data_IF_444602582678
#
_entry.id   IF_444602582678
#
_cell.length_a   1.000
_cell.length_b   1.000
_cell.length_c   1.000
_cell.angle_alpha   90.00
_cell.angle_beta   90.00
_cell.angle_gamma   90.00
#
_symmetry.space_group_name_H-M   'P 1'
#
loop_
_entity.id
_entity.type
_entity.pdbx_description
1 polymer ?
#
# COMPACT_ATOMS: atom_id res chain seq x y z
N UNK A 1 -33.15 0.65 -5.25
CA UNK A 1 -32.69 1.56 -5.81
C UNK A 1 -31.06 2.55 -4.85
N UNK A 2 -30.55 2.74 -5.79
CA UNK A 2 -29.23 2.71 -5.12
C UNK A 2 -28.86 4.01 -4.16
N UNK A 3 -28.41 3.92 -2.46
CA UNK A 3 -28.63 5.20 -2.05
C UNK A 3 -27.43 6.27 -2.29
N UNK A 4 -26.90 6.77 -3.68
CA UNK A 4 -26.20 7.41 -4.17
C UNK A 4 -26.76 7.37 -5.73
N UNK A 5 -27.11 7.75 -6.51
CA UNK A 5 -27.73 7.68 -7.74
C UNK A 5 -26.58 8.38 -8.53
N UNK A 6 -25.81 9.56 -7.80
CA UNK A 6 -25.56 10.36 -8.70
C UNK A 6 -23.88 9.97 -9.31
N UNK A 7 -23.50 8.56 -9.60
CA UNK A 7 -22.48 8.13 -10.43
C UNK A 7 -23.49 7.26 -11.47
N UNK A 8 -24.57 7.31 -11.29
CA UNK A 8 -25.21 6.16 -12.37
C UNK A 8 -26.22 7.39 -13.18
N UNK A 9 -26.29 8.28 -13.05
CA UNK A 9 -26.71 9.57 -13.85
C UNK A 9 -26.77 9.71 -15.27
N UNK A 10 -27.56 9.22 -16.22
CA UNK A 10 -27.81 9.19 -17.62
C UNK A 10 -27.56 7.43 -17.69
N UNK A 11 -26.96 6.70 -16.54
CA UNK A 11 -26.61 5.18 -17.00
C UNK A 11 -28.03 4.32 -16.38
N UNK A 12 -28.78 4.71 -15.92
CA UNK A 12 -30.12 3.74 -15.42
C UNK A 12 -31.00 3.24 -16.73
N UNK A 13 -30.92 2.22 -16.41
CA UNK A 13 -32.21 1.50 -17.43
C UNK A 13 -33.85 2.13 -17.69
N UNK A 14 -34.39 2.41 -18.36
CA UNK A 14 -35.06 3.10 -18.82
C UNK A 14 -36.11 3.52 -18.02
N UNK A 15 -36.51 1.94 -17.32
CA UNK A 15 -38.06 1.62 -16.56
C UNK A 15 -37.49 2.25 -15.03
N UNK A 16 -36.02 1.73 -14.77
CA UNK A 16 -35.84 2.57 -13.20
C UNK A 16 -35.74 4.15 -13.12
N UNK A 17 -35.06 4.69 -14.46
CA UNK A 17 -35.59 6.26 -14.22
C UNK A 17 -36.89 6.33 -14.06
N UNK A 18 -37.91 5.94 -15.03
CA UNK A 18 -39.62 6.23 -14.98
C UNK A 18 -39.85 5.96 -13.90
N UNK A 19 -39.03 4.77 -12.40
CA UNK A 19 -39.37 4.55 -11.52
C UNK A 19 -39.11 5.55 -10.31
N UNK A 20 -38.11 5.97 -10.67
CA UNK A 20 -37.46 7.49 -10.12
C UNK A 20 -38.35 8.21 -10.26
N UNK A 21 -38.75 8.99 -11.46
CA UNK A 21 -39.23 10.02 -12.04
C UNK A 21 -40.68 9.81 -11.11
N UNK A 22 -41.59 8.33 -10.97
CA UNK A 22 -42.58 8.54 -10.15
C UNK A 22 -42.95 8.74 -8.63
N UNK A 23 -41.60 8.81 -7.98
CA UNK A 23 -41.25 8.77 -7.08
C UNK A 23 -40.72 7.76 -5.97
N UNK A 24 -40.15 6.47 -7.10
CA UNK A 24 -39.15 6.12 -5.98
C UNK A 24 -37.80 6.35 -5.34
N UNK A 25 -37.89 5.92 -4.27
CA UNK A 25 -36.82 6.93 -2.98
C UNK A 25 -35.25 5.79 -3.42
N UNK A 26 -33.98 6.30 -2.47
CA UNK A 26 -32.92 5.77 -3.00
C UNK A 26 -33.27 4.59 -1.55
N UNK A 27 -33.09 3.32 -1.75
CA UNK A 27 -32.90 2.38 -1.07
C UNK A 27 -34.28 1.15 -1.12
N UNK A 28 -35.12 1.92 -1.58
CA UNK A 28 -36.23 0.76 -2.28
C UNK A 28 -35.94 -0.48 -3.29
N UNK A 29 -36.73 -1.00 -3.33
CA UNK A 29 -37.04 -2.55 -3.66
C UNK A 29 -36.81 -2.08 -5.14
N UNK A 30 -36.13 -2.53 -6.69
CA UNK A 30 -36.21 -2.45 -7.96
C UNK A 30 -37.46 -3.11 -8.25
N UNK A 31 -37.85 -4.57 -7.73
CA UNK A 31 -38.76 -5.90 -8.05
C UNK A 31 -39.51 -6.46 -6.57
N UNK A 32 -39.88 -5.05 -6.13
CA UNK A 32 -40.57 -5.78 -4.96
C UNK A 32 -41.95 -6.89 -4.93
N UNK A 33 -42.55 -7.47 -6.20
CA UNK A 33 -42.72 -8.42 -6.60
C UNK A 33 -42.22 -9.68 -6.36
N UNK A 34 -40.59 -9.68 -6.67
CA UNK A 34 -39.72 -10.78 -6.36
C UNK A 34 -39.56 -10.71 -5.24
N UNK A 35 -39.27 -9.89 -4.30
CA UNK A 35 -38.29 -9.42 -3.30
C UNK A 35 -39.00 -8.40 -2.37
N UNK A 36 -40.01 -8.63 -1.90
CA UNK A 36 -40.39 -7.60 -0.44
C UNK A 36 -39.07 -7.18 0.54
N UNK A 37 -39.32 -6.08 0.92
CA UNK A 37 -38.63 -5.01 1.79
C UNK A 37 -38.47 -6.16 2.92
N UNK A 38 -39.08 -6.94 3.68
CA UNK A 38 -39.21 -8.10 4.99
C UNK A 38 -38.43 -8.75 4.12
N UNK A 39 -38.13 -9.70 2.80
CA UNK A 39 -37.49 -10.47 2.55
C UNK A 39 -35.89 -10.37 2.27
N UNK A 40 -35.64 -8.60 1.37
CA UNK A 40 -34.33 -8.11 1.59
C UNK A 40 -33.72 -8.03 3.16
N UNK A 41 -34.63 -7.44 3.75
CA UNK A 41 -34.01 -7.21 5.56
C UNK A 41 -33.62 -8.76 6.05
N UNK A 42 -34.26 -10.08 5.96
CA UNK A 42 -34.28 -10.96 6.87
C UNK A 42 -32.82 -11.75 6.10
N UNK A 43 -32.79 -11.37 4.63
CA UNK A 43 -31.38 -12.01 3.28
C UNK A 43 -29.93 -11.31 3.95
N UNK A 44 -30.52 -9.95 4.28
CA UNK A 44 -29.33 -8.85 4.64
C UNK A 44 -28.93 -9.66 6.49
N UNK A 45 -29.70 -10.22 6.87
CA UNK A 45 -29.29 -10.47 8.02
C UNK A 45 -28.75 -12.04 8.54
N UNK A 46 -29.41 -12.80 7.46
CA UNK A 46 -28.93 -14.14 7.11
C UNK A 46 -27.44 -14.03 6.44
N UNK A 47 -26.78 -13.62 5.64
CA UNK A 47 -25.52 -13.47 4.79
C UNK A 47 -25.08 -12.52 4.77
N UNK A 48 -24.96 -11.40 6.14
CA UNK A 48 -24.30 -10.20 6.10
C UNK A 48 -24.18 -9.56 5.00
N UNK A 49 -23.80 -8.43 5.80
CA UNK A 49 -24.27 -6.72 5.25
C UNK A 49 -22.95 -6.88 3.80
N UNK A 50 -21.54 -7.44 4.03
CA UNK A 50 -21.28 -7.81 3.09
C UNK A 50 -21.15 -8.34 1.71
N UNK A 51 -21.90 -9.56 1.85
CA UNK A 51 -22.54 -10.51 0.67
C UNK A 51 -24.06 -9.74 0.25
N UNK A 52 -24.98 -9.47 1.03
CA UNK A 52 -25.65 -8.52 0.82
C UNK A 52 -25.44 -7.46 -0.12
N UNK A 53 -24.53 -6.55 0.13
CA UNK A 53 -24.11 -5.52 -1.19
C UNK A 53 -23.67 -5.99 -2.53
N UNK A 54 -22.74 -7.00 -1.71
CA UNK A 54 -22.27 -7.75 -3.25
C UNK A 54 -23.32 -8.17 -4.11
N UNK A 55 -24.55 -9.14 -3.60
CA UNK A 55 -24.92 -9.72 -4.51
C UNK A 55 -26.45 -8.98 -4.66
N UNK A 56 -27.15 -7.90 -4.00
CA UNK A 56 -28.27 -7.36 -4.25
C UNK A 56 -27.94 -6.03 -4.37
N UNK A 57 -26.99 -5.38 -4.39
CA UNK A 57 -26.36 -3.79 -4.56
C UNK A 57 -25.01 -3.79 -5.72
N UNK A 58 -24.71 -4.94 -6.46
CA UNK A 58 -23.78 -5.05 -7.27
C UNK A 58 -22.67 -4.14 -6.60
N UNK A 59 -22.31 -3.95 -4.98
CA UNK A 59 -21.70 -3.09 -4.66
C UNK A 59 -20.66 -4.12 -3.56
N UNK A 60 -19.33 -3.76 -4.51
CA UNK A 60 -18.31 -4.83 -4.30
C UNK A 60 -17.27 -4.16 -3.30
N UNK A 61 -17.77 -2.88 -3.01
CA UNK A 61 -16.86 -1.69 -1.65
C UNK A 61 -16.38 -2.66 -0.22
N UNK A 62 -17.50 -3.29 0.08
CA UNK A 62 -17.00 -3.78 1.16
C UNK A 62 -16.33 -4.87 1.46
N UNK A 63 -16.75 -6.40 0.51
CA UNK A 63 -16.22 -7.31 -0.37
C UNK A 63 -14.46 -6.60 0.05
N UNK A 64 -14.33 -6.24 -0.72
CA UNK A 64 -13.27 -5.81 -1.50
C UNK A 64 -12.50 -5.31 -0.29
N UNK A 65 -12.85 -4.19 0.54
CA UNK A 65 -12.33 -3.67 1.88
C UNK A 65 -12.02 -5.30 3.29
N UNK A 66 -12.26 -5.65 2.67
CA UNK A 66 -12.25 -7.06 3.84
C UNK A 66 -11.44 -8.06 2.82
N UNK A 67 -11.41 -7.68 1.49
CA UNK A 67 -10.62 -9.34 0.88
C UNK A 67 -8.55 -8.54 0.61
N UNK A 68 -9.30 -7.27 1.03
CA UNK A 68 -8.06 -6.25 0.99
C UNK A 68 -7.28 -5.58 1.71
N UNK A 69 -6.97 -5.73 2.89
CA UNK A 69 -6.57 -5.60 4.14
C UNK A 69 -5.68 -4.57 4.00
N UNK A 70 -4.98 -4.25 3.28
CA UNK A 70 -3.69 -3.09 3.03
C UNK A 70 -4.32 -1.71 2.36
N UNK A 71 -4.71 -0.82 3.29
CA UNK A 71 -5.15 0.08 2.28
C UNK A 71 -4.43 1.36 2.65
N UNK A 72 -4.34 2.36 1.52
CA UNK A 72 -3.56 3.20 1.07
C UNK A 72 -4.22 4.50 2.13
N UNK A 73 -5.46 4.40 2.80
CA UNK A 73 -6.23 5.37 3.82
C UNK A 73 -5.16 5.12 4.88
N UNK A 74 -4.89 4.24 5.65
CA UNK A 74 -4.36 3.82 6.23
C UNK A 74 -2.77 4.47 6.81
N UNK A 75 -2.25 4.69 5.71
CA UNK A 75 -0.96 5.54 5.47
C UNK A 75 -1.27 6.67 6.00
N UNK A 76 -0.07 7.21 6.87
CA UNK A 76 0.57 8.66 7.15
C UNK A 76 1.53 9.21 6.10
N UNK A 77 0.89 10.53 4.93
CA UNK A 77 1.92 10.95 4.11
C UNK A 77 2.80 11.95 4.59
N UNK A 78 3.74 12.44 5.02
CA UNK A 78 4.05 13.65 4.58
C UNK A 78 5.52 13.72 3.86
N UNK A 79 6.24 15.21 4.36
CA UNK A 79 7.84 14.94 3.83
C UNK A 79 8.33 14.72 4.84
N UNK A 80 9.43 13.44 4.81
CA UNK A 80 10.00 12.80 6.00
C UNK A 80 11.57 13.13 6.16
N UNK A 81 11.67 13.95 7.12
CA UNK A 81 13.17 14.36 7.27
C UNK A 81 13.88 13.04 7.40
N UNK A 82 15.60 13.02 6.77
CA UNK A 82 15.97 11.83 6.23
C UNK A 82 16.95 11.64 7.64
N UNK A 83 16.61 12.20 8.73
CA UNK A 83 17.59 11.77 9.58
C UNK A 83 16.77 12.29 11.44
N UNK A 84 15.48 12.88 11.22
CA UNK A 84 14.70 13.06 12.66
C UNK A 84 13.66 12.91 11.99
N UNK A 85 12.63 12.44 13.25
CA UNK A 85 11.26 13.09 13.45
C UNK A 85 10.87 12.99 14.82
N UNK A 86 9.44 13.59 14.32
CA UNK A 86 8.67 14.42 15.88
C UNK A 86 8.68 13.23 16.87
N UNK A 87 8.39 13.63 18.40
CA UNK A 87 8.38 12.48 19.46
C UNK A 87 6.43 12.22 19.08
N UNK A 88 5.62 12.72 18.21
CA UNK A 88 4.66 11.98 18.36
C UNK A 88 3.49 12.42 16.87
N UNK A 89 2.91 11.84 16.66
CA UNK A 89 2.18 11.72 15.21
C UNK A 89 0.80 11.62 15.22
N UNK A 90 -0.17 12.51 14.69
CA UNK A 90 -1.13 12.31 15.21
C UNK A 90 -1.88 12.66 13.97
N UNK A 91 -2.82 11.81 13.94
CA UNK A 91 -3.70 10.61 12.17
C UNK A 91 -5.03 11.53 12.51
N UNK A 92 -6.01 11.48 11.88
CA UNK A 92 -7.15 11.35 11.61
C UNK A 92 -7.78 11.25 10.29
N UNK A 93 -8.43 10.17 10.10
CA UNK A 93 -9.65 10.64 8.72
C UNK A 93 -10.38 11.56 8.58
N UNK A 94 -9.85 12.61 8.79
CA UNK A 94 -10.56 14.20 8.41
C UNK A 94 -10.33 13.98 6.60
N UNK A 95 -11.50 14.18 6.24
CA UNK A 95 -11.64 14.52 4.79
C UNK A 95 -10.17 15.71 4.28
N UNK A 96 -10.26 16.89 5.35
CA UNK A 96 -9.18 18.18 5.36
C UNK A 96 -7.72 17.64 5.31
N UNK A 97 -7.41 16.65 5.53
CA UNK A 97 -6.17 15.79 5.20
C UNK A 97 -5.78 15.40 4.21
N UNK A 98 -7.09 14.73 3.27
CA UNK A 98 -6.87 14.14 1.99
C UNK A 98 -5.82 15.25 1.15
N UNK A 99 -4.81 14.28 0.39
CA UNK A 99 -4.03 14.45 -0.42
C UNK A 99 -4.42 14.42 -1.78
N UNK A 100 -5.15 15.37 -2.02
CA UNK A 100 -5.59 15.33 -3.68
C UNK A 100 -5.04 15.75 -4.52
N UNK A 101 -3.42 15.95 -4.66
CA UNK A 101 -2.43 16.28 -5.64
C UNK A 101 -1.84 14.97 -5.61
N UNK A 102 -1.16 14.01 -4.91
CA UNK A 102 -0.85 12.75 -5.09
C UNK A 102 -1.87 11.62 -5.89
N UNK A 103 -1.15 11.07 -6.67
CA UNK A 103 -1.91 10.19 -7.46
C UNK A 103 -2.22 8.72 -6.58
N UNK A 104 -3.54 8.50 -6.44
CA UNK A 104 -4.17 7.05 -5.89
C UNK A 104 -4.35 5.64 -7.21
N UNK A 105 -3.73 4.83 -6.69
CA UNK A 105 -3.88 3.57 -7.42
C UNK A 105 -4.54 2.83 -6.77
N UNK A 106 -5.01 3.01 -5.70
CA UNK A 106 -5.86 2.12 -4.65
C UNK A 106 -7.31 1.57 -4.82
N UNK A 107 -8.11 1.37 -4.03
CA UNK A 107 -9.35 0.96 -4.36
C UNK A 107 -10.33 2.14 -4.66
N UNK A 108 -11.35 2.37 -4.96
CA UNK A 108 -12.14 3.26 -5.15
C UNK A 108 -12.93 4.00 -3.67
N UNK A 109 -12.38 5.20 -3.58
CA UNK A 109 -12.42 5.67 -2.07
C UNK A 109 -11.37 5.59 -1.20
N UNK A 110 -10.45 5.07 -2.10
CA UNK A 110 -8.79 5.05 -0.99
C UNK A 110 -7.71 6.45 -1.48
N UNK A 111 -8.17 6.86 -0.42
CA UNK A 111 -6.93 8.26 -0.40
C UNK A 111 -5.75 8.35 0.55
N UNK A 112 -4.73 8.79 -0.01
CA UNK A 112 -3.88 9.13 1.39
C UNK A 112 -4.19 10.56 2.10
N UNK A 113 -3.57 10.20 3.46
CA UNK A 113 -3.96 11.54 4.03
C UNK A 113 -2.71 11.74 4.87
N UNK A 114 -2.71 12.94 4.74
CA UNK A 114 -1.46 13.91 5.56
C UNK A 114 -1.43 13.63 7.10
N UNK A 115 -0.65 14.05 8.02
CA UNK A 115 -0.74 13.15 9.42
C UNK A 115 -2.04 14.86 10.48
N UNK A 116 -2.76 14.76 11.27
CA UNK A 116 -3.22 15.61 11.08
C UNK A 116 -2.74 16.62 12.29
N UNK A 117 -1.43 16.65 12.99
CA UNK A 117 -0.38 17.52 13.56
C UNK A 117 1.09 16.32 13.87
N UNK A 118 2.09 16.95 13.93
CA UNK A 118 3.14 16.41 14.19
C UNK A 118 3.74 17.38 15.31
N UNK A 119 4.16 16.54 16.37
CA UNK A 119 4.30 17.02 18.08
C UNK A 119 5.64 16.76 18.50
N UNK A 120 6.14 17.65 19.51
CA UNK A 120 6.83 17.54 20.22
C UNK A 120 8.62 18.12 19.57
N UNK A 121 9.48 17.09 20.37
CA UNK A 121 10.64 17.69 19.28
C UNK A 121 11.02 17.16 18.30
N UNK A 122 12.01 17.38 17.73
CA UNK A 122 12.85 16.86 16.60
C UNK A 122 13.85 15.96 16.65
N UNK A 123 14.13 14.50 17.27
CA UNK A 123 15.28 13.96 17.97
C UNK A 123 15.70 12.54 16.54
N UNK A 124 17.09 12.29 16.41
CA UNK A 124 16.84 11.20 15.56
C UNK A 124 16.48 10.13 15.70
N UNK A 125 15.97 9.18 14.74
CA UNK A 125 15.86 8.12 14.98
C UNK A 125 16.45 6.72 15.90
N UNK A 126 15.43 6.21 15.84
CA UNK A 126 16.07 5.17 17.01
C UNK A 126 16.80 3.99 16.22
N UNK A 127 16.68 3.84 14.90
CA UNK A 127 17.36 2.57 13.83
C UNK A 127 16.85 3.06 13.04
N UNK A 128 17.83 2.42 12.23
CA UNK A 128 17.49 2.72 10.34
C UNK A 128 17.97 1.43 9.70
N UNK A 129 17.00 0.81 8.84
CA UNK A 129 17.29 -0.26 7.97
C UNK A 129 17.22 -0.04 6.53
N UNK A 130 18.68 -0.65 5.88
CA UNK A 130 17.36 -1.00 4.46
C UNK A 130 17.72 -2.06 4.26
N UNK A 131 16.30 -2.37 3.48
CA UNK A 131 15.96 -4.17 3.35
C UNK A 131 16.19 -3.76 2.21
N UNK A 132 16.72 -4.98 1.16
CA UNK A 132 17.44 -5.63 0.02
C UNK A 132 16.50 -6.81 -0.32
N UNK A 133 15.76 -6.52 -1.55
CA UNK A 133 15.35 -8.25 -2.04
C UNK A 133 15.86 -7.83 -3.67
N UNK A 134 16.75 -8.98 -3.63
CA UNK A 134 17.97 -9.04 -4.39
C UNK A 134 16.83 -10.07 -5.53
N UNK A 135 16.64 -9.70 -7.01
CA UNK A 135 16.33 -10.46 -8.35
C UNK A 135 17.72 -11.50 -8.56
N UNK A 136 17.38 -12.22 -8.95
CA UNK A 136 17.97 -13.53 -9.78
C UNK A 136 18.31 -12.90 -11.48
N UNK A 137 18.34 -14.06 -11.78
CA UNK A 137 17.95 -13.70 -13.35
C UNK A 137 16.92 -14.32 -13.93
N UNK A 138 16.47 -13.05 -14.44
CA UNK A 138 14.92 -12.57 -15.22
C UNK A 138 14.37 -11.35 -15.24
N UNK A 139 13.05 -10.80 -15.10
CA UNK A 139 12.45 -9.62 -15.25
C UNK A 139 12.22 -9.37 -14.14
N UNK A 140 12.26 -10.00 -13.07
CA UNK A 140 11.91 -9.49 -11.62
C UNK A 140 13.27 -8.12 -11.50
N UNK A 141 12.92 -7.22 -10.40
CA UNK A 141 13.44 -5.89 -10.40
C UNK A 141 14.05 -5.93 -8.93
N UNK A 142 15.71 -5.76 -8.55
CA UNK A 142 15.94 -6.01 -7.10
C UNK A 142 15.54 -4.83 -6.55
N UNK A 143 14.27 -4.87 -5.40
CA UNK A 143 14.19 -3.55 -4.63
C UNK A 143 15.34 -3.61 -3.11
N UNK A 144 15.18 -1.92 -2.92
CA UNK A 144 16.00 -1.49 -1.83
C UNK A 144 14.65 -0.62 -1.40
N UNK A 145 14.10 -0.88 -0.21
CA UNK A 145 13.45 0.22 0.91
C UNK A 145 14.41 0.84 2.47
N UNK A 146 14.10 2.30 2.72
CA UNK A 146 15.00 2.17 3.65
C UNK A 146 13.68 3.10 4.90
N UNK A 147 14.32 2.27 5.54
CA UNK A 147 13.04 2.62 6.47
C UNK A 147 13.71 3.13 7.98
N UNK A 148 12.80 3.92 9.01
CA UNK A 148 13.59 4.77 9.99
C UNK A 148 12.53 4.01 10.81
N UNK A 149 12.60 3.69 12.28
CA UNK A 149 12.32 3.80 13.58
C UNK A 149 12.36 4.86 14.44
N UNK A 150 11.02 5.44 15.15
CA UNK A 150 10.76 6.13 16.33
C UNK A 150 9.59 6.22 16.63
N UNK A 151 10.14 6.45 18.23
CA UNK A 151 8.42 6.06 19.52
C UNK A 151 7.25 5.37 18.82
N UNK A 152 7.66 4.23 18.15
CA UNK A 152 7.29 3.28 17.73
C UNK A 152 6.15 3.34 16.22
N UNK A 153 6.65 4.57 15.71
CA UNK A 153 6.51 4.26 14.48
C UNK A 153 7.52 4.19 13.10
N UNK A 154 6.98 4.06 11.90
CA UNK A 154 7.77 3.55 11.25
C UNK A 154 7.85 4.52 9.65
N UNK A 155 9.17 5.10 9.42
CA UNK A 155 9.14 6.08 8.68
C UNK A 155 9.86 5.53 7.19
N UNK A 156 8.99 5.71 6.15
CA UNK A 156 9.99 5.07 4.30
C UNK A 156 10.47 6.50 4.22
N UNK A 157 11.45 6.36 3.98
CA UNK A 157 11.98 7.29 3.37
C UNK A 157 11.97 7.41 2.01
N UNK A 158 12.75 5.84 1.35
CA UNK A 158 12.72 5.98 -0.01
C UNK A 158 12.16 4.86 -0.33
N UNK A 159 12.03 3.97 -1.35
CA UNK A 159 12.00 2.74 -2.09
C UNK A 159 12.43 2.84 -3.60
N UNK A 160 13.26 1.69 -4.14
CA UNK A 160 13.64 1.96 -5.32
C UNK A 160 13.58 0.66 -6.06
N UNK A 161 13.71 0.44 -7.47
CA UNK A 161 14.01 -0.56 -7.57
C UNK A 161 14.85 -0.95 -8.78
N UNK A 162 15.29 -2.24 -9.37
CA UNK A 162 16.55 -2.25 -10.07
C UNK A 162 16.74 -2.92 -11.01
N UNK A 163 16.43 -2.81 -12.20
CA UNK A 163 16.43 -4.07 -13.33
C UNK A 163 18.07 -4.35 -13.58
N UNK A 164 19.03 -4.07 -13.29
CA UNK A 164 19.98 -4.47 -13.41
C UNK A 164 20.50 -5.72 -12.45
N UNK A 165 19.48 -5.93 -11.54
CA UNK A 165 19.71 -7.12 -10.76
C UNK A 165 20.37 -6.43 -9.43
N UNK A 166 21.37 -7.06 -9.27
CA UNK A 166 22.76 -7.06 -8.45
C UNK A 166 24.05 -6.66 -8.96
N UNK A 167 23.91 -5.72 -10.00
CA UNK A 167 25.05 -5.09 -10.62
C UNK A 167 25.96 -4.25 -9.52
N UNK A 168 27.13 -4.29 -9.83
CA UNK A 168 28.15 -3.17 -8.64
C UNK A 168 27.56 -1.63 -8.76
N UNK A 169 26.85 -1.36 -9.80
CA UNK A 169 26.22 0.07 -10.00
C UNK A 169 24.75 0.46 -9.11
N UNK A 170 24.27 -0.81 -9.05
CA UNK A 170 22.90 -1.18 -8.74
C UNK A 170 23.39 -1.12 -7.07
N UNK A 171 24.29 -2.07 -6.29
CA UNK A 171 24.81 -2.16 -5.01
C UNK A 171 25.62 -0.90 -4.56
N UNK A 172 26.04 -0.06 -5.56
CA UNK A 172 26.80 1.12 -5.00
C UNK A 172 25.37 2.46 -5.02
N UNK A 173 24.86 2.45 -5.77
CA UNK A 173 23.58 3.28 -5.27
C UNK A 173 22.61 2.51 -4.28
N UNK A 174 22.38 1.66 -3.68
CA UNK A 174 22.08 1.12 -2.62
C UNK A 174 22.75 1.88 -1.12
N UNK A 175 24.11 1.96 -1.53
CA UNK A 175 24.91 2.02 -0.46
C UNK A 175 24.93 3.50 -0.38
N UNK A 176 24.66 4.41 -1.16
CA UNK A 176 24.98 5.81 -1.41
C UNK A 176 23.45 6.37 -0.65
N UNK A 177 22.23 5.51 -0.96
CA UNK A 177 21.61 5.80 -0.37
C UNK A 177 21.33 5.36 1.79
N UNK A 178 21.92 3.94 1.73
CA UNK A 178 22.48 3.47 2.95
C UNK A 178 23.16 4.92 3.82
N UNK A 179 23.88 5.58 2.99
CA UNK A 179 24.77 6.86 3.79
C UNK A 179 24.01 7.95 3.72
N UNK A 180 23.15 8.44 3.15
CA UNK A 180 21.92 9.41 3.18
C UNK A 180 21.14 9.47 3.93
N UNK A 181 20.92 8.51 4.36
CA UNK A 181 19.60 8.03 5.71
C UNK A 181 20.40 7.25 6.89
N UNK A 182 21.58 7.13 6.94
CA UNK A 182 22.66 6.45 8.20
C UNK A 182 21.80 5.56 8.36
N UNK A 183 21.87 4.57 7.68
CA UNK A 183 21.69 2.85 7.95
C UNK A 183 22.69 2.45 8.93
N UNK A 184 22.05 1.75 9.65
CA UNK A 184 22.62 1.18 10.61
C UNK A 184 22.67 -0.39 10.54
N UNK A 185 21.70 -0.83 9.82
CA UNK A 185 21.44 -2.75 9.27
C UNK A 185 21.15 -2.37 7.60
N UNK A 186 22.14 -3.12 7.44
CA UNK A 186 21.62 -3.81 5.82
C UNK A 186 20.68 -5.21 6.18
N UNK A 187 19.36 -5.23 5.63
CA UNK A 187 18.95 -6.65 5.52
C UNK A 187 18.40 -6.93 4.12
N UNK A 188 19.12 -8.33 4.14
CA UNK A 188 19.37 -8.99 2.65
C UNK A 188 18.31 -10.11 2.43
N UNK A 189 17.36 -10.56 2.16
CA UNK A 189 16.78 -11.69 1.48
C UNK A 189 17.80 -13.04 0.88
N UNK A 190 18.14 -13.74 1.19
CA UNK A 190 18.87 -14.87 0.85
C UNK A 190 17.75 -15.78 0.76
N UNK A 191 16.55 -15.89 0.15
CA UNK A 191 16.28 -16.78 -0.93
C UNK A 191 16.79 -17.49 -2.15
N UNK A 192 17.31 -16.12 -2.89
CA UNK A 192 18.32 -16.07 -3.99
C UNK A 192 19.60 -16.26 -3.88
N UNK A 193 20.46 -17.22 -4.26
CA UNK A 193 21.67 -16.62 -4.97
C UNK A 193 22.35 -16.98 -3.09
N UNK A 194 22.18 -18.25 -2.34
CA UNK A 194 22.71 -18.16 -1.36
C UNK A 194 24.17 -17.75 -0.75
N UNK A 195 23.59 -16.30 -0.57
CA UNK A 195 24.60 -15.22 0.00
C UNK A 195 25.37 -15.05 -0.54
N UNK A 196 25.29 -14.98 -2.12
CA UNK A 196 26.45 -13.97 -2.93
C UNK A 196 26.31 -12.30 -2.83
N UNK A 197 25.05 -12.09 -3.25
CA UNK A 197 24.79 -10.75 -2.97
C UNK A 197 25.12 -9.73 -1.46
N UNK A 198 25.31 -10.61 -0.49
CA UNK A 198 25.54 -10.56 1.19
C UNK A 198 27.46 -10.06 0.75
N UNK A 199 27.74 -11.16 0.02
CA UNK A 199 29.51 -10.88 -0.38
C UNK A 199 30.11 -9.77 -1.50
N UNK A 200 28.75 -9.87 -1.99
CA UNK A 200 29.16 -8.36 -3.09
C UNK A 200 29.11 -6.80 -2.23
N UNK A 201 28.22 -7.27 -1.09
CA UNK A 201 27.89 -5.72 -0.56
C UNK A 201 28.92 -5.89 0.51
N UNK A 202 29.65 -6.93 0.97
CA UNK A 202 30.35 -6.74 2.32
C UNK A 202 31.93 -6.10 1.41
N UNK A 203 32.05 -6.10 0.20
CA UNK A 203 32.61 -5.92 -0.52
C UNK A 203 33.29 -4.61 -0.74
N UNK A 204 32.00 -3.65 -0.88
CA UNK A 204 31.63 -2.48 -1.40
C UNK A 204 31.40 -1.64 -0.13
N UNK A 205 30.63 -2.21 0.78
CA UNK A 205 30.93 -1.57 2.29
C UNK A 205 32.51 -1.40 2.44
N UNK A 206 33.23 -2.24 2.50
CA UNK A 206 34.86 -2.08 2.76
C UNK A 206 35.30 -0.97 2.22
N UNK A 207 35.18 -1.36 0.79
CA UNK A 207 35.22 0.07 0.11
C UNK A 207 34.94 1.57 0.50
N UNK A 208 33.80 1.67 0.49
CA UNK A 208 33.02 2.89 0.45
C UNK A 208 33.46 3.47 2.01
N UNK A 209 34.12 2.27 2.95
CA UNK A 209 34.14 2.77 4.74
C UNK A 209 32.96 2.67 5.10
N UNK A 210 32.02 2.67 4.64
CA UNK A 210 30.89 2.77 5.54
C UNK A 210 30.59 1.96 6.73
N UNK A 211 29.87 1.77 7.83
CA UNK A 211 29.90 1.20 9.12
C UNK A 211 28.35 0.65 9.11
N UNK A 212 28.16 -0.43 8.19
CA UNK A 212 26.97 -1.24 8.06
C UNK A 212 27.19 -2.78 8.71
N UNK A 213 25.98 -3.11 9.81
CA UNK A 213 25.86 -4.22 9.66
C UNK A 213 24.82 -5.48 8.54
N UNK A 214 25.11 -5.91 7.79
CA UNK A 214 24.35 -6.81 7.28
C UNK A 214 23.40 -8.05 7.90
N UNK A 215 22.55 -8.24 7.93
CA UNK A 215 21.66 -9.44 8.25
C UNK A 215 20.80 -9.99 6.99
N UNK A 216 20.73 -11.29 6.94
CA UNK A 216 20.81 -11.86 6.05
C UNK A 216 19.39 -12.79 6.78
N UNK A 217 18.24 -12.56 6.00
CA UNK A 217 16.53 -13.18 6.34
C UNK A 217 16.36 -14.13 5.29
N UNK A 218 15.79 -15.11 5.93
CA UNK A 218 15.41 -16.58 4.97
C UNK A 218 13.37 -16.27 5.20
N UNK A 219 13.04 -16.01 3.89
CA UNK A 219 11.31 -16.68 4.35
C UNK A 219 11.21 -17.35 3.73
N UNK A 220 10.10 -18.39 4.58
CA UNK A 220 10.10 -20.33 4.47
C UNK A 220 8.29 -19.94 4.30
N UNK A 221 7.82 -18.62 4.34
CA UNK A 221 6.27 -18.51 4.34
C UNK A 221 5.68 -17.77 3.23
N UNK A 222 4.70 -18.20 2.75
CA UNK A 222 3.82 -17.66 1.73
C UNK A 222 4.04 -16.28 1.55
N UNK A 223 4.79 -15.24 0.94
CA UNK A 223 5.27 -13.80 0.38
C UNK A 223 3.74 -13.54 0.93
N UNK A 224 2.78 -13.28 0.13
CA UNK A 224 1.26 -12.46 0.32
C UNK A 224 1.12 -12.79 2.28
N UNK A 225 1.01 -13.70 2.78
CA UNK A 225 0.56 -14.01 4.02
C UNK A 225 1.31 -13.33 5.22
N UNK A 226 2.62 -13.32 4.55
CA UNK A 226 3.94 -12.74 5.68
C UNK A 226 3.36 -11.06 5.23
N UNK A 227 3.88 -10.78 3.92
CA UNK A 227 3.13 -9.02 4.17
C UNK A 227 2.40 -8.51 4.78
N UNK A 228 1.04 -9.26 4.57
CA UNK A 228 -0.10 -9.16 5.35
C UNK A 228 -0.41 -9.25 6.79
N UNK A 229 0.00 -10.16 7.33
CA UNK A 229 0.82 -10.76 8.54
C UNK A 229 1.88 -9.58 9.30
N UNK A 230 2.23 -8.73 8.78
CA UNK A 230 3.66 -7.65 9.37
C UNK A 230 2.80 -6.36 9.21
N UNK A 231 2.51 -6.12 7.92
CA UNK A 231 1.55 -4.80 7.41
C UNK A 231 0.44 -4.26 8.08
N UNK A 232 -0.32 -4.98 7.94
CA UNK A 232 -1.87 -5.16 8.20
C UNK A 232 -1.94 -4.18 9.88
N UNK A 233 -1.03 -5.00 11.12
CA UNK A 233 -1.39 -4.40 12.24
C UNK A 233 -0.70 -2.73 12.04
N UNK A 234 0.21 -2.65 11.29
CA UNK A 234 0.76 -1.33 11.29
C UNK A 234 0.27 -0.32 10.78
N UNK A 235 -0.68 -0.79 9.66
CA UNK A 235 -1.84 -0.13 9.06
C UNK A 235 -2.88 0.14 9.81
N UNK A 236 -3.47 -0.89 10.62
CA UNK A 236 -4.43 -0.43 11.12
C UNK A 236 -4.58 0.23 12.44
N UNK A 237 -3.10 0.41 13.04
CA UNK A 237 -2.44 1.38 13.88
C UNK A 237 -2.28 2.61 13.32
N UNK A 238 -2.13 3.11 12.08
CA UNK A 238 -1.57 3.90 11.34
C UNK A 238 -0.18 5.02 11.63
N UNK A 239 0.49 3.54 11.92
CA UNK A 239 2.24 3.33 12.28
C UNK A 239 3.04 3.62 11.83
N UNK A 240 2.95 3.72 10.36
CA UNK A 240 3.66 3.54 8.73
C UNK A 240 3.16 4.81 8.47
N UNK A 241 4.51 5.89 8.17
CA UNK A 241 4.71 6.88 7.75
C UNK A 241 5.45 7.03 6.09
N UNK A 242 4.73 7.43 5.31
CA UNK A 242 5.67 7.14 4.18
C UNK A 242 5.80 8.59 3.67
N UNK A 243 7.01 8.94 3.10
CA UNK A 243 7.61 10.40 2.01
C UNK A 243 6.62 10.36 0.95
N UNK A 244 6.36 11.51 0.77
CA UNK A 244 5.85 12.06 -0.57
C UNK A 244 6.67 11.73 -1.50
N UNK A 245 7.61 11.97 -1.58
CA UNK A 245 8.46 11.22 -2.43
C UNK A 245 8.60 9.42 -3.02
N UNK A 246 7.99 8.59 -2.27
CA UNK A 246 7.62 7.78 -2.32
C UNK A 246 6.30 6.97 -3.42
N UNK A 247 5.52 8.17 -3.35
CA UNK A 247 4.49 7.90 -3.56
C UNK A 247 4.63 8.64 -5.17
N UNK A 248 5.29 9.78 -4.79
CA UNK A 248 5.31 10.64 -6.43
C UNK A 248 6.15 9.47 -7.48
N UNK A 249 7.20 9.07 -7.17
CA UNK A 249 8.09 8.05 -7.81
C UNK A 249 7.78 6.86 -8.21
N UNK A 250 6.76 6.22 -7.40
CA UNK A 250 6.28 5.10 -7.64
C UNK A 250 5.14 4.68 -8.42
N UNK A 251 4.75 6.31 -8.88
CA UNK A 251 3.57 6.51 -9.94
C UNK A 251 4.71 6.89 -11.05
N UNK A 252 5.24 7.67 -10.88
CA UNK A 252 6.07 8.51 -12.48
C UNK A 252 7.42 7.19 -13.06
N UNK A 253 8.01 6.38 -12.24
CA UNK A 253 8.88 5.27 -12.43
C UNK A 253 8.29 4.42 -13.52
N UNK A 254 7.09 4.10 -13.47
CA UNK A 254 6.19 3.33 -14.51
C UNK A 254 5.60 3.97 -15.38
N UNK A 255 5.66 5.42 -16.01
CA UNK A 255 5.16 5.94 -16.98
C UNK A 255 4.79 5.87 -18.45
N UNK A 256 6.73 5.11 -18.93
CA UNK A 256 7.20 4.43 -19.99
C UNK A 256 6.75 3.05 -19.96
N UNK A 257 6.20 2.31 -19.05
CA UNK A 257 5.42 0.88 -19.45
C UNK A 257 4.31 1.05 -20.40
N UNK A 258 4.25 -0.13 -20.61
CA UNK A 258 2.58 -0.51 -21.68
C UNK A 258 1.50 -0.52 -20.80
N UNK A 259 0.43 -0.23 -20.74
CA UNK A 259 -0.64 0.25 -19.98
C UNK A 259 -0.91 -0.94 -19.28
N UNK A 260 -0.87 -1.66 -20.19
CA UNK A 260 -1.29 -2.81 -19.51
C UNK A 260 0.32 -3.82 -18.40
N UNK A 261 1.10 -3.45 -18.27
CA UNK A 261 1.60 -4.01 -17.17
C UNK A 261 2.06 -2.84 -16.64
N UNK A 262 2.04 -1.47 -16.51
CA UNK A 262 2.25 -0.72 -16.06
C UNK A 262 2.00 -0.29 -14.12
N UNK A 263 1.13 -0.84 -14.11
CA UNK A 263 0.20 -0.81 -12.52
C UNK A 263 0.69 -2.11 -12.12
N UNK A 264 1.14 -3.77 -12.75
CA UNK A 264 1.58 -4.46 -11.99
C UNK A 264 3.41 -4.09 -11.30
N UNK A 265 4.09 -3.19 -11.22
CA UNK A 265 5.06 -2.62 -11.38
C UNK A 265 4.79 -1.34 -10.18
N UNK A 266 3.50 -1.07 -9.68
CA UNK A 266 3.55 -0.17 -8.29
C UNK A 266 3.39 -0.74 -7.48
N UNK A 267 4.05 -0.12 -6.37
CA UNK A 267 3.93 -0.76 -5.20
C UNK A 267 2.57 -0.65 -4.41
N UNK A 268 2.22 0.68 -4.34
CA UNK A 268 0.78 0.58 -3.84
C UNK A 268 -0.15 0.62 -4.95
N UNK A 269 -0.54 0.24 -5.73
CA UNK A 269 -1.39 -1.39 -6.76
C UNK A 269 -1.14 -1.99 -6.32
N UNK A 270 0.27 -2.84 -5.96
CA UNK A 270 0.26 -4.44 -5.26
C UNK A 270 -0.29 -4.31 -4.28
N UNK A 271 0.57 -3.47 -3.07
CA UNK A 271 0.05 -3.69 -1.62
C UNK A 271 -1.44 -3.52 -1.58
N UNK A 272 -2.54 -2.72 -2.26
CA UNK A 272 -3.69 -2.75 -2.14
C UNK A 272 -4.63 -3.43 -3.06
N UNK A 273 -4.02 -4.57 -3.80
CA UNK A 273 -4.74 -5.72 -4.16
C UNK A 273 -4.03 -7.18 -3.60
N UNK A 274 -3.51 -6.88 -2.31
CA UNK A 274 -2.99 -8.32 -1.25
C UNK A 274 -3.74 -8.90 -0.83
N UNK A 275 -3.77 -10.06 -1.11
CA UNK A 275 -5.14 -10.60 -0.38
C UNK A 275 -4.61 -12.14 -0.03
N UNK A 276 -5.17 -12.58 0.94
CA UNK A 276 -4.55 -14.45 1.56
C UNK A 276 -4.86 -15.30 0.46
N UNK A 277 -5.97 -15.21 -0.29
CA UNK A 277 -6.25 -16.02 -1.37
C UNK A 277 -5.88 -16.06 -2.60
N UNK A 278 -5.31 -17.33 -3.06
CA UNK A 278 -4.99 -17.66 -4.34
C UNK A 278 -5.58 -17.54 -5.22
N UNK A 279 -4.53 -16.40 -5.84
CA UNK A 279 -5.57 -16.21 -7.58
C UNK A 279 -5.84 -14.90 -7.67
N UNK A 280 -6.20 -13.98 -6.46
CA UNK A 280 -6.89 -12.32 -6.47
C UNK A 280 -5.68 -11.29 -7.15
N UNK A 281 -4.49 -11.53 -7.21
CA UNK A 281 -3.52 -11.07 -7.60
C UNK A 281 -3.21 -11.50 -9.14
N UNK A 282 -3.88 -10.63 -10.00
CA UNK A 282 -3.67 -10.77 -11.62
C UNK A 282 -3.18 -9.64 -12.19
#
# INVERSE_FOLDING_TARGET
>A
FPKDSTPYEGLLAPQLQEDIDNGASAGDCTDPDRFSDEDLLQREAAMGRSNFMLQFQLDTTLSDAEKFPLKMADLIVTSVNPTKAPDNVIWCSDPRNVLKDLPTVGLPGDYFYSPMQLQGEWTEYDETICSVDPSGRGTDETAAAYISQKNGFLYLHEMRAYRDGYSDNTLLDILKGCKKYNVTTLVIETNFGDGIVSELFKKHIQQTKQQILIDEVRANVRKEDRIIDSLEPILNQHRLIVDRGVIEWDYSSNKDSAPESRLLYMLFYQMSRMCRQKGAVK
#
